data_IF_393494246530
#
_entry.id   IF_393494246530
#
_cell.length_a   1.000
_cell.length_b   1.000
_cell.length_c   1.000
_cell.angle_alpha   90.00
_cell.angle_beta   90.00
_cell.angle_gamma   90.00
#
_symmetry.space_group_name_H-M   'P 1'
#
loop_
_entity.id
_entity.type
_entity.pdbx_description
1 polymer ?
#
# COMPACT_ATOMS: atom_id res chain seq x y z
N UNK A 1 3.25 -13.93 -9.58
CA UNK A 1 1.81 -14.32 -10.43
C UNK A 1 1.35 -13.51 -11.49
N UNK A 2 0.99 -14.26 -12.33
CA UNK A 2 0.30 -13.90 -13.52
C UNK A 2 -0.90 -12.84 -13.09
N UNK A 3 -2.02 -12.19 -14.17
CA UNK A 3 -2.36 -11.65 -14.03
C UNK A 3 -4.02 -12.57 -13.49
N UNK A 4 -4.24 -13.56 -13.78
CA UNK A 4 -5.11 -14.14 -13.88
C UNK A 4 -5.26 -14.75 -12.10
N UNK A 5 -4.01 -15.04 -11.73
CA UNK A 5 -3.67 -15.98 -10.95
C UNK A 5 -3.68 -15.09 -9.60
N UNK A 6 -3.90 -13.69 -9.77
CA UNK A 6 -4.43 -12.57 -8.72
C UNK A 6 -5.68 -12.29 -9.11
N UNK A 7 -6.11 -12.32 -9.74
CA UNK A 7 -8.03 -12.21 -9.80
C UNK A 7 -8.34 -13.12 -9.07
N UNK A 8 -8.23 -14.63 -9.55
CA UNK A 8 -8.12 -16.12 -8.54
C UNK A 8 -8.44 -16.00 -7.30
N UNK A 9 -6.62 -15.30 -6.54
CA UNK A 9 -6.82 -15.45 -5.36
C UNK A 9 -7.80 -14.12 -4.75
N UNK A 10 -7.97 -13.41 -5.37
CA UNK A 10 -8.67 -12.12 -4.98
C UNK A 10 -10.09 -12.90 -4.51
N UNK A 11 -10.91 -13.38 -5.51
CA UNK A 11 -12.27 -14.43 -5.77
C UNK A 11 -12.32 -15.39 -4.51
N UNK A 12 -10.81 -16.30 -4.48
CA UNK A 12 -11.06 -17.44 -3.40
C UNK A 12 -11.31 -16.65 -2.08
N UNK A 13 -10.48 -15.45 -1.57
CA UNK A 13 -10.77 -14.70 -0.35
C UNK A 13 -11.86 -13.67 -0.40
N UNK A 14 -13.07 -14.23 -1.16
CA UNK A 14 -14.19 -13.24 -0.99
C UNK A 14 -13.91 -11.72 -1.61
N UNK A 15 -12.78 -11.43 -1.97
CA UNK A 15 -12.73 -10.11 -2.11
C UNK A 15 -13.95 -9.42 -3.84
N UNK A 16 -14.77 -8.19 -3.31
CA UNK A 16 -14.70 -7.62 -5.04
C UNK A 16 -13.67 -6.53 -5.56
N UNK A 17 -12.86 -6.24 -5.13
CA UNK A 17 -12.11 -5.64 -5.70
C UNK A 17 -10.62 -6.10 -4.73
N UNK A 18 -9.71 -5.52 -6.29
CA UNK A 18 -8.17 -5.77 -5.70
C UNK A 18 -7.27 -4.65 -5.39
N UNK A 19 -6.58 -5.26 -3.79
CA UNK A 19 -6.03 -4.12 -3.52
C UNK A 19 -5.08 -3.10 -4.75
N UNK A 20 -4.28 -2.14 -4.46
CA UNK A 20 -4.11 -0.80 -5.31
C UNK A 20 -2.66 -1.49 -5.63
N UNK A 21 -1.83 -2.33 -5.46
CA UNK A 21 -0.57 -3.13 -5.58
C UNK A 21 -0.94 -3.87 -6.53
N UNK A 22 -1.46 -4.32 -6.30
CA UNK A 22 -1.80 -5.69 -7.17
C UNK A 22 -3.08 -5.22 -8.62
N UNK A 23 -3.47 -3.83 -8.40
CA UNK A 23 -4.18 -3.46 -9.44
C UNK A 23 -3.42 -3.13 -10.79
N UNK A 24 -1.85 -2.34 -9.91
CA UNK A 24 -0.97 -1.91 -10.61
C UNK A 24 -0.26 -2.65 -11.15
N UNK A 25 -0.25 -3.81 -10.64
CA UNK A 25 0.79 -4.81 -10.94
C UNK A 25 0.03 -5.19 -12.43
N UNK A 26 -1.01 -5.48 -12.79
CA UNK A 26 -2.08 -5.58 -13.96
C UNK A 26 -1.63 -4.96 -14.85
N UNK A 27 -1.79 -3.54 -14.14
CA UNK A 27 -2.15 -2.47 -15.19
C UNK A 27 -0.57 -2.24 -16.18
N UNK A 28 0.80 -2.31 -15.43
CA UNK A 28 1.77 -2.33 -15.53
C UNK A 28 2.30 -3.66 -16.53
N UNK A 29 1.64 -5.07 -16.03
CA UNK A 29 1.88 -6.05 -16.94
C UNK A 29 1.30 -5.57 -18.62
N UNK A 30 0.22 -4.61 -18.73
CA UNK A 30 -0.42 -4.63 -19.70
C UNK A 30 0.12 -3.60 -20.03
N UNK A 31 1.15 -3.17 -20.22
CA UNK A 31 2.10 -1.93 -20.57
C UNK A 31 1.71 -0.03 -20.20
N UNK A 32 0.74 -0.49 -19.56
CA UNK A 32 0.56 0.79 -18.47
C UNK A 32 1.20 1.45 -17.70
N UNK A 33 1.94 3.09 -17.71
CA UNK A 33 2.97 2.97 -16.87
C UNK A 33 2.00 3.55 -15.52
N UNK A 34 2.70 2.96 -14.65
CA UNK A 34 2.51 3.36 -12.97
C UNK A 34 3.47 3.51 -12.19
N UNK A 35 3.07 4.53 -10.78
CA UNK A 35 4.21 4.80 -10.04
C UNK A 35 4.81 3.07 -9.67
N UNK A 36 6.26 3.59 -9.30
CA UNK A 36 6.99 1.93 -8.78
C UNK A 36 6.36 2.25 -7.19
N UNK A 37 6.03 1.03 -6.18
CA UNK A 37 5.48 0.84 -5.32
C UNK A 37 6.40 -0.51 -4.45
N UNK A 38 6.48 -0.35 -3.37
CA UNK A 38 6.70 -1.25 -2.40
C UNK A 38 5.54 -1.31 -1.41
N UNK A 39 5.51 -2.38 -1.33
CA UNK A 39 4.67 -3.02 0.33
C UNK A 39 5.28 -3.54 1.10
N UNK A 40 5.25 -3.25 2.21
CA UNK A 40 6.26 -3.35 3.89
C UNK A 40 5.15 -3.76 4.58
N UNK A 41 4.89 -4.53 5.45
CA UNK A 41 4.34 -4.58 6.88
C UNK A 41 4.45 -4.00 7.84
N UNK A 42 5.06 -3.42 8.08
CA UNK A 42 5.78 -2.51 8.75
C UNK A 42 6.88 -2.00 8.74
N UNK A 43 7.57 -1.19 9.79
CA UNK A 43 9.15 -0.04 9.61
C UNK A 43 9.99 -0.76 9.53
N UNK A 44 9.97 -1.93 9.70
CA UNK A 44 10.99 -2.85 9.62
C UNK A 44 11.62 -3.04 7.77
N UNK A 45 12.77 -2.59 7.66
CA UNK A 45 13.59 -2.33 6.24
C UNK A 45 12.73 -1.13 5.54
N UNK A 46 12.44 -0.41 6.22
CA UNK A 46 11.48 0.77 5.20
C UNK A 46 13.22 1.59 4.58
N UNK A 47 14.19 1.69 5.25
CA UNK A 47 15.38 1.97 4.49
C UNK A 47 16.20 1.28 2.94
N UNK A 48 15.88 -0.26 3.46
CA UNK A 48 16.37 -1.36 2.10
C UNK A 48 14.99 -1.10 1.16
N UNK A 49 13.59 -1.14 1.48
CA UNK A 49 12.25 -0.71 0.61
C UNK A 49 12.20 0.11 -0.26
N UNK A 50 13.22 0.87 0.23
CA UNK A 50 13.20 2.64 -0.69
C UNK A 50 14.36 3.20 -1.41
N UNK A 51 15.31 2.33 -0.97
CA UNK A 51 16.87 2.39 -1.91
C UNK A 51 15.92 2.79 -4.06
N UNK A 52 15.11 1.90 -4.05
CA UNK A 52 14.55 2.05 -5.41
C UNK A 52 13.44 3.05 -5.83
N UNK A 53 13.29 3.90 -4.85
CA UNK A 53 12.42 4.89 -4.96
C UNK A 53 12.95 6.28 -4.19
N UNK A 54 12.00 7.42 -5.41
CA UNK A 54 12.66 8.69 -4.81
C UNK A 54 11.92 9.35 -4.39
N UNK A 55 11.97 10.31 -3.21
CA UNK A 55 11.30 10.96 -2.61
C UNK A 55 10.74 12.37 -3.43
N UNK A 56 9.74 13.26 -3.01
CA UNK A 56 8.40 12.73 -1.74
C UNK A 56 7.48 11.76 -1.88
N UNK A 57 7.96 10.72 -1.30
CA UNK A 57 6.92 9.68 -1.18
C UNK A 57 5.21 9.70 -0.55
N UNK A 58 4.78 8.86 -1.09
CA UNK A 58 3.03 8.47 -0.82
C UNK A 58 3.22 7.22 0.39
N UNK A 59 2.54 7.45 1.59
CA UNK A 59 2.16 6.50 2.17
C UNK A 59 1.00 5.74 2.15
N UNK A 60 0.42 4.68 2.40
CA UNK A 60 -1.32 4.32 1.61
C UNK A 60 -1.32 3.33 2.65
N UNK A 61 -2.26 2.96 3.40
CA UNK A 61 -2.54 1.60 3.90
C UNK A 61 -3.55 1.01 2.96
N UNK A 62 -2.86 -0.52 2.97
CA UNK A 62 -3.05 -1.78 1.86
C UNK A 62 -4.27 -2.68 2.90
N UNK A 63 -5.42 -2.66 2.80
CA UNK A 63 -6.72 -3.03 3.52
C UNK A 63 -7.82 -3.44 2.67
N UNK A 64 -8.20 -4.92 2.56
CA UNK A 64 -9.37 -4.90 1.76
C UNK A 64 -10.71 -4.46 2.02
N UNK A 65 -10.66 -3.92 3.64
CA UNK A 65 -11.45 -3.54 4.81
C UNK A 65 -11.46 -1.05 4.44
N UNK A 66 -10.89 -0.99 3.55
CA UNK A 66 -10.37 0.62 3.77
C UNK A 66 -10.75 0.63 1.91
N UNK A 67 -12.14 0.43 2.04
CA UNK A 67 -12.09 1.06 -0.09
C UNK A 67 -12.02 2.83 -0.19
N UNK A 68 -11.99 3.61 0.98
CA UNK A 68 -12.26 5.15 0.73
C UNK A 68 -11.33 5.34 1.86
N UNK A 69 -9.94 5.16 1.30
CA UNK A 69 -8.52 5.50 2.48
C UNK A 69 -8.56 7.12 2.51
N UNK A 70 -8.81 7.89 1.60
CA UNK A 70 -8.29 8.71 2.15
C UNK A 70 -9.51 10.03 3.11
N UNK A 71 -10.58 9.31 2.97
CA UNK A 71 -11.87 9.81 3.95
C UNK A 71 -11.29 8.93 5.29
N UNK A 72 -10.49 8.20 5.20
CA UNK A 72 -9.61 7.36 7.05
C UNK A 72 -8.59 8.43 7.61
N UNK A 73 -8.04 8.64 6.77
CA UNK A 73 -6.70 9.20 7.07
C UNK A 73 -5.65 8.40 6.55
N UNK A 74 -6.20 6.37 5.75
CA UNK A 74 -5.15 6.01 5.22
C UNK A 74 -4.14 6.38 4.17
N UNK A 75 -3.76 7.51 4.17
CA UNK A 75 -3.07 7.73 3.30
C UNK A 75 -2.02 9.14 3.60
N UNK A 76 -0.81 9.01 3.12
CA UNK A 76 -0.07 10.50 3.89
C UNK A 76 0.34 10.53 2.99
N UNK A 77 1.02 11.77 2.04
CA UNK A 77 2.38 12.35 1.42
C UNK A 77 3.08 13.16 1.48
N UNK A 78 4.33 13.46 1.15
CA UNK A 78 5.03 14.51 0.99
C UNK A 78 6.40 14.25 2.06
N UNK A 79 6.34 12.65 2.43
CA UNK A 79 7.07 12.09 3.21
C UNK A 79 8.62 12.37 2.21
N UNK A 80 9.65 12.78 2.99
CA UNK A 80 11.19 13.34 2.43
C UNK A 80 12.03 11.90 2.17
N UNK A 81 11.96 10.79 3.37
CA UNK A 81 13.19 10.06 3.57
C UNK A 81 11.97 8.59 4.79
N UNK A 82 12.95 7.79 4.97
CA UNK A 82 12.33 6.06 5.38
C UNK A 82 11.68 6.45 7.02
N UNK A 83 12.78 7.84 7.85
CA UNK A 83 12.01 7.54 8.76
C UNK A 83 10.95 8.95 9.06
N UNK A 84 10.74 9.50 7.86
CA UNK A 84 9.55 10.29 8.03
C UNK A 84 7.72 9.34 7.75
N UNK A 85 8.72 8.04 6.89
CA UNK A 85 7.83 7.15 6.22
C UNK A 85 7.28 6.03 7.66
N UNK A 86 8.56 5.75 8.49
CA UNK A 86 7.92 5.06 9.20
C UNK A 86 7.17 6.14 10.95
N UNK A 87 7.40 7.45 10.90
CA UNK A 87 6.68 8.07 11.34
C UNK A 87 5.27 7.92 11.26
N UNK A 88 4.94 7.86 10.19
CA UNK A 88 3.60 8.70 9.39
C UNK A 88 2.77 6.93 9.65
N UNK A 89 3.71 5.95 9.55
CA UNK A 89 3.25 4.21 9.82
C UNK A 89 2.32 4.50 10.84
N UNK A 90 3.34 4.42 11.80
CA UNK A 90 3.24 4.54 13.14
C UNK A 90 1.97 5.04 13.21
N UNK A 91 1.35 6.28 13.00
CA UNK A 91 0.49 7.37 13.16
C UNK A 91 -0.52 6.59 12.86
N UNK A 92 -0.43 6.52 11.16
CA UNK A 92 -1.49 5.59 10.49
C UNK A 92 -2.34 4.60 11.16
N UNK A 93 -1.22 3.59 11.95
CA UNK A 93 -2.02 2.77 12.88
C UNK A 93 -2.54 2.70 13.51
N UNK A 94 -2.10 3.55 14.63
CA UNK A 94 -2.50 4.30 15.66
C UNK A 94 -4.12 5.08 15.92
N UNK A 95 -4.58 5.56 14.53
CA UNK A 95 -5.02 6.36 13.89
C UNK A 95 -6.63 5.56 13.43
N UNK A 96 -5.84 3.86 12.53
CA UNK A 96 -7.28 3.19 12.17
C UNK A 96 -6.86 1.80 12.91
N UNK A 97 -6.73 1.96 14.28
CA UNK A 97 -7.06 1.16 15.37
C UNK A 97 -8.74 1.08 15.63
N UNK A 98 -9.06 2.02 16.02
CA UNK A 98 -10.28 2.36 16.58
C UNK A 98 -11.49 1.70 15.56
N UNK A 99 -11.24 1.97 14.49
CA UNK A 99 -12.23 1.45 13.06
C UNK A 99 -11.93 -0.15 12.60
N UNK A 100 -11.06 -1.04 13.43
CA UNK A 100 -10.99 -2.60 13.33
C UNK A 100 -11.03 -2.99 12.26
N UNK A 101 -10.63 -1.98 10.78
CA UNK A 101 -9.81 -2.34 9.45
C UNK A 101 -8.66 -3.09 9.91
N UNK A 102 -8.65 -4.11 9.37
CA UNK A 102 -7.09 -5.15 9.10
C UNK A 102 -6.26 -4.54 7.91
N UNK A 103 -5.20 -3.98 8.73
CA UNK A 103 -4.14 -3.55 7.45
C UNK A 103 -3.34 -4.77 7.10
N UNK A 104 -3.10 -5.06 6.02
CA UNK A 104 -2.40 -6.26 5.37
C UNK A 104 -1.18 -5.98 5.05
N UNK A 105 -0.95 -4.29 5.22
CA UNK A 105 0.46 -4.25 4.74
C UNK A 105 0.43 -2.03 4.31
N UNK A 106 1.66 -1.72 4.00
CA UNK A 106 2.07 -0.30 3.98
C UNK A 106 2.40 -0.12 2.39
N UNK A 107 1.36 0.30 1.80
CA UNK A 107 2.21 1.13 0.56
C UNK A 107 3.11 1.89 0.23
N UNK A 108 4.46 1.99 -0.01
CA UNK A 108 4.76 3.29 -0.12
C UNK A 108 5.20 3.33 -1.91
N UNK A 109 5.57 4.85 -2.27
CA UNK A 109 5.39 5.22 -4.05
C UNK A 109 6.18 6.61 -3.65
#
# INVERSE_FOLDING_TARGET
MDTLSLIASARADGRVALDEFNGKRILAGSGLTVPKGVVVDDETGLESALTDLSPPFALKAVSADIIHKSDSGAVVIGLKDSAAAAEAMGAMRERLQPGGARIDGYLIE
#
